data_IF_638183339143
#
_entry.id   IF_638183339143
#
_cell.length_a   1.000
_cell.length_b   1.000
_cell.length_c   1.000
_cell.angle_alpha   90.00
_cell.angle_beta   90.00
_cell.angle_gamma   90.00
#
_symmetry.space_group_name_H-M   'P 1'
#
loop_
_entity.id
_entity.type
_entity.pdbx_description
1 polymer ?
#
# COMPACT_ATOMS: atom_id res chain seq x y z
N UNK A 1 -35.65 -54.53 -18.10
CA UNK A 1 -35.11 -53.78 -18.60
C UNK A 1 -34.47 -52.82 -17.64
N UNK A 2 -32.87 -52.36 -17.52
CA UNK A 2 -33.01 -51.69 -15.80
C UNK A 2 -31.77 -50.34 -16.70
N UNK A 3 -32.29 -49.77 -16.74
CA UNK A 3 -31.45 -48.03 -16.91
C UNK A 3 -30.82 -47.20 -16.16
N UNK A 4 -29.87 -47.64 -16.14
CA UNK A 4 -28.88 -46.75 -14.56
C UNK A 4 -28.31 -45.53 -15.14
N UNK A 5 -28.65 -44.70 -14.30
CA UNK A 5 -28.09 -42.87 -15.40
C UNK A 5 -27.17 -42.81 -14.44
N UNK A 6 -26.04 -42.96 -15.71
CA UNK A 6 -24.16 -42.86 -15.12
C UNK A 6 -24.65 -41.20 -14.52
N UNK A 7 -24.79 -40.69 -13.62
CA UNK A 7 -24.56 -39.49 -12.82
C UNK A 7 -23.00 -38.84 -13.37
N UNK A 8 -22.72 -38.27 -14.17
CA UNK A 8 -21.13 -37.34 -14.16
C UNK A 8 -21.16 -36.85 -13.27
N UNK A 9 -20.30 -37.05 -12.28
CA UNK A 9 -19.73 -36.08 -11.15
C UNK A 9 -18.71 -35.21 -11.72
N UNK A 10 -19.20 -33.69 -12.33
CA UNK A 10 -18.57 -32.78 -12.38
C UNK A 10 -18.00 -32.25 -11.46
N UNK A 11 -16.63 -32.72 -10.96
CA UNK A 11 -15.69 -32.30 -9.85
C UNK A 11 -14.79 -30.58 -10.15
N UNK A 12 -15.81 -29.69 -9.68
CA UNK A 12 -15.32 -28.35 -10.47
C UNK A 12 -14.49 -28.08 -9.09
N UNK A 13 -12.82 -28.77 -9.37
CA UNK A 13 -11.48 -28.20 -8.67
C UNK A 13 -12.13 -27.02 -8.64
N UNK A 14 -12.67 -26.09 -7.61
CA UNK A 14 -12.01 -24.75 -7.45
C UNK A 14 -10.73 -24.76 -6.99
N UNK A 15 -9.87 -24.05 -7.91
CA UNK A 15 -8.60 -23.79 -7.34
C UNK A 15 -9.18 -22.44 -6.56
N UNK A 16 -8.53 -22.59 -5.30
CA UNK A 16 -8.21 -21.96 -4.34
C UNK A 16 -6.72 -20.74 -5.07
N UNK A 17 -6.91 -19.90 -5.28
CA UNK A 17 -5.87 -19.53 -5.74
C UNK A 17 -5.19 -19.29 -4.13
N UNK A 18 -3.92 -19.87 -4.69
CA UNK A 18 -3.53 -19.21 -2.63
C UNK A 18 -3.20 -17.52 -2.63
N UNK A 19 -3.71 -17.10 -1.60
CA UNK A 19 -3.23 -15.51 -1.48
C UNK A 19 -2.22 -15.26 -1.27
N UNK A 20 -1.19 -14.85 -2.59
CA UNK A 20 -0.11 -14.08 -2.60
C UNK A 20 0.01 -13.04 -1.41
N UNK A 21 1.23 -12.38 -1.24
CA UNK A 21 1.88 -11.14 -1.08
C UNK A 21 1.28 -10.45 -1.75
N UNK A 22 0.97 -10.76 -3.10
CA UNK A 22 0.79 -9.25 -3.92
C UNK A 22 -0.19 -8.90 -3.82
N UNK A 23 -1.27 -10.48 -3.61
CA UNK A 23 -2.74 -10.01 -3.63
C UNK A 23 -3.37 -9.34 -2.59
N UNK A 24 -2.70 -10.13 -1.17
CA UNK A 24 -2.70 -9.23 -0.10
C UNK A 24 -2.66 -7.56 -0.32
N UNK A 25 -1.12 -7.36 -0.60
CA UNK A 25 -1.10 -5.57 -0.68
C UNK A 25 -2.40 -5.02 -1.85
N UNK A 26 -2.71 -5.75 -3.00
CA UNK A 26 -3.60 -5.20 -3.64
C UNK A 26 -5.32 -5.31 -2.95
N UNK A 27 -5.57 -5.77 -1.97
CA UNK A 27 -6.88 -5.81 -1.27
C UNK A 27 -6.65 -4.62 -0.38
N UNK A 28 -5.42 -4.31 0.02
CA UNK A 28 -5.36 -3.06 0.70
C UNK A 28 -5.21 -1.81 0.30
N UNK A 29 -4.75 -1.49 -1.19
CA UNK A 29 -5.22 -0.77 -2.43
C UNK A 29 -6.24 -0.32 -2.25
N UNK A 30 -6.90 -1.29 -2.41
CA UNK A 30 -8.76 -1.79 -2.96
C UNK A 30 -9.28 -0.96 -1.96
N UNK A 31 -8.82 -0.81 -0.64
CA UNK A 31 -9.63 -1.07 0.62
C UNK A 31 -9.58 0.71 0.64
N UNK A 32 -8.33 1.13 0.90
CA UNK A 32 -8.12 2.29 1.46
C UNK A 32 -7.63 3.87 0.35
N UNK A 33 -8.09 3.27 -1.04
CA UNK A 33 -7.63 4.24 -2.04
C UNK A 33 -8.52 4.25 -3.11
N UNK A 34 -8.55 4.93 -4.12
CA UNK A 34 -9.43 4.73 -5.46
C UNK A 34 -8.92 3.91 -6.52
N UNK A 35 -7.84 2.97 -6.02
CA UNK A 35 -7.45 1.95 -6.85
C UNK A 35 -7.95 0.86 -6.83
N UNK A 36 -8.71 0.74 -7.91
CA UNK A 36 -9.71 -0.92 -7.86
C UNK A 36 -9.21 -2.00 -8.72
N UNK A 37 -9.63 -3.07 -8.60
CA UNK A 37 -8.78 -4.40 -10.02
C UNK A 37 -8.78 -4.33 -10.98
N UNK A 38 -9.22 -3.20 -11.86
CA UNK A 38 -9.01 -2.86 -13.28
C UNK A 38 -7.68 -2.20 -13.62
N UNK A 39 -7.02 -1.29 -12.50
CA UNK A 39 -6.20 -0.60 -12.52
C UNK A 39 -5.10 -1.38 -12.11
N UNK A 40 -4.64 -2.97 -12.20
CA UNK A 40 -3.65 -3.69 -11.75
C UNK A 40 -3.11 -3.94 -12.97
N UNK A 41 -1.86 -3.99 -13.47
CA UNK A 41 -1.79 -5.21 -14.35
C UNK A 41 -0.19 -5.73 -14.23
N UNK A 42 0.21 -6.59 -14.90
CA UNK A 42 1.88 -7.51 -14.67
C UNK A 42 2.33 -6.77 -15.23
N UNK A 43 4.00 -6.37 -14.66
CA UNK A 43 5.06 -5.92 -15.56
C UNK A 43 6.21 -7.23 -14.90
N UNK A 44 6.68 -8.33 -15.51
CA UNK A 44 7.61 -9.31 -15.01
C UNK A 44 7.08 -9.69 -14.19
N UNK A 45 7.66 -9.65 -12.94
CA UNK A 45 7.85 -10.16 -11.64
C UNK A 45 6.67 -9.09 -10.99
N UNK A 46 6.47 -8.04 -10.99
CA UNK A 46 5.79 -6.88 -10.61
C UNK A 46 4.67 -6.70 -10.76
N UNK A 47 3.77 -6.67 -10.16
CA UNK A 47 1.99 -6.20 -10.27
C UNK A 47 2.06 -4.22 -9.84
N UNK A 48 1.88 -3.98 -11.33
CA UNK A 48 1.58 -2.34 -10.89
C UNK A 48 0.19 -1.72 -10.84
N UNK A 49 -0.03 -0.95 -10.64
CA UNK A 49 -1.34 -0.62 -10.20
C UNK A 49 -1.07 1.47 -10.36
N UNK A 50 -1.64 2.33 -11.42
CA UNK A 50 -1.80 3.39 -12.23
C UNK A 50 -3.22 3.95 -11.99
N UNK A 51 -3.23 5.19 -10.75
CA UNK A 51 -4.06 5.64 -10.64
C UNK A 51 -4.14 7.02 -10.81
N UNK A 52 -5.01 8.00 -11.45
CA UNK A 52 -4.76 9.71 -12.21
C UNK A 52 -6.47 9.78 -11.91
N UNK A 53 -6.41 11.11 -10.80
CA UNK A 53 -8.01 11.13 -10.34
C UNK A 53 -8.14 11.64 -8.96
N UNK A 54 -9.64 11.65 -8.23
CA UNK A 54 -9.61 12.32 -7.18
C UNK A 54 -9.02 11.15 -5.80
N UNK A 55 -8.32 11.29 -4.97
CA UNK A 55 -7.91 10.21 -4.29
C UNK A 55 -7.51 10.65 -2.45
N UNK A 56 -8.04 10.32 -1.66
CA UNK A 56 -7.63 10.97 0.03
C UNK A 56 -8.53 12.17 -0.11
N UNK A 57 -9.37 12.84 -1.04
CA UNK A 57 -9.92 14.22 -1.01
C UNK A 57 -8.97 15.06 -1.94
N UNK A 58 -7.75 14.69 -2.63
CA UNK A 58 -7.04 15.55 -3.54
C UNK A 58 -7.15 14.64 -5.20
N UNK A 59 -6.81 15.73 -5.82
CA UNK A 59 -6.61 15.14 -7.42
C UNK A 59 -5.27 14.86 -7.04
N UNK A 60 -4.93 13.40 -7.90
CA UNK A 60 -3.68 13.13 -7.52
C UNK A 60 -2.95 11.86 -9.16
N UNK A 61 -1.68 11.63 -8.62
CA UNK A 61 -1.24 10.60 -9.59
C UNK A 61 -0.76 9.70 -8.58
N UNK A 62 -1.32 8.69 -8.05
CA UNK A 62 -0.87 7.40 -7.33
C UNK A 62 -0.70 5.94 -8.71
N UNK A 63 0.74 6.22 -8.28
CA UNK A 63 1.70 4.60 -8.83
C UNK A 63 1.58 3.79 -7.75
N UNK A 64 1.63 2.50 -7.88
CA UNK A 64 2.28 1.41 -6.90
C UNK A 64 3.20 -0.04 -7.54
N UNK A 65 4.11 -0.42 -7.24
CA UNK A 65 4.47 -1.58 -7.63
C UNK A 65 4.42 -2.37 -6.61
N UNK A 66 4.38 -3.64 -6.79
CA UNK A 66 4.18 -5.18 -6.06
C UNK A 66 5.16 -6.32 -6.58
N UNK A 67 6.14 -6.65 -5.77
CA UNK A 67 6.86 -7.89 -6.00
C UNK A 67 6.86 -8.56 -4.82
N UNK A 68 6.83 -9.78 -4.61
CA UNK A 68 7.00 -11.02 -3.55
C UNK A 68 7.73 -10.27 -2.40
N UNK A 69 8.43 -9.56 -2.17
CA UNK A 69 9.15 -8.83 -0.99
C UNK A 69 9.31 -7.69 -0.85
N UNK A 70 8.56 -7.16 -2.18
CA UNK A 70 9.05 -5.34 -2.37
C UNK A 70 7.48 -4.46 -2.41
N UNK A 71 7.13 -3.79 -1.87
CA UNK A 71 5.97 -2.08 -1.90
C UNK A 71 6.74 -1.19 -2.14
N UNK A 72 6.05 -0.33 -3.26
CA UNK A 72 6.55 0.89 -3.81
C UNK A 72 5.51 1.74 -3.99
N UNK A 73 5.44 3.10 -3.73
CA UNK A 73 4.26 3.76 -3.39
C UNK A 73 4.92 5.27 -4.29
N UNK A 74 4.01 5.91 -5.15
CA UNK A 74 4.24 7.24 -5.84
C UNK A 74 3.11 7.86 -5.41
N UNK A 75 3.15 8.82 -4.91
CA UNK A 75 1.94 10.21 -4.99
C UNK A 75 1.96 11.65 -5.05
N UNK A 76 2.04 11.82 -6.32
CA UNK A 76 1.74 13.02 -6.70
C UNK A 76 0.54 14.02 -6.81
N UNK A 77 0.50 15.24 -6.26
CA UNK A 77 -0.17 16.06 -6.69
C UNK A 77 -1.05 16.24 -8.24
N UNK A 78 -1.92 16.30 -8.40
CA UNK A 78 -1.85 17.29 -10.19
C UNK A 78 -2.78 18.33 -9.65
N UNK A 79 -3.04 18.85 -11.02
CA UNK A 79 -4.03 20.40 -11.08
C UNK A 79 -5.61 19.96 -10.29
N UNK A 80 -6.18 20.72 -9.20
CA UNK A 80 -7.56 20.44 -9.42
C UNK A 80 -8.19 21.71 -8.66
N UNK A 81 -9.47 21.63 -8.33
CA UNK A 81 -10.10 23.33 -8.01
C UNK A 81 -9.71 23.86 -7.05
N UNK A 82 -8.92 23.07 -5.47
CA UNK A 82 -7.84 23.44 -4.56
C UNK A 82 -6.92 22.62 -4.52
N UNK A 83 -5.40 23.41 -4.55
CA UNK A 83 -4.25 22.75 -4.13
C UNK A 83 -4.04 22.50 -2.66
N UNK A 84 -3.89 21.81 -2.14
CA UNK A 84 -3.54 21.00 -0.62
C UNK A 84 -2.69 22.10 -0.26
N UNK A 85 -2.47 22.53 1.24
CA UNK A 85 -0.98 22.55 1.64
C UNK A 85 -0.16 21.47 1.14
N UNK A 86 1.16 22.29 0.94
CA UNK A 86 2.26 21.02 1.22
C UNK A 86 2.33 19.94 2.43
N UNK A 87 2.04 20.20 3.55
CA UNK A 87 2.15 19.20 4.83
C UNK A 87 1.34 18.96 4.80
N UNK A 88 -0.52 19.00 4.73
CA UNK A 88 -1.14 18.49 4.32
C UNK A 88 -0.94 16.97 3.23
N UNK A 89 -0.82 17.35 2.45
CA UNK A 89 -0.43 16.08 1.35
C UNK A 89 0.70 15.30 2.02
N UNK A 90 1.42 15.75 2.34
CA UNK A 90 2.35 14.76 3.08
C UNK A 90 1.64 14.15 3.72
N UNK A 91 1.07 14.59 5.28
CA UNK A 91 0.34 13.98 6.12
C UNK A 91 -0.20 12.93 5.60
N UNK A 92 -1.20 13.10 4.59
CA UNK A 92 -2.13 11.87 4.10
C UNK A 92 -1.68 11.07 3.30
N UNK A 93 -0.26 11.20 2.60
CA UNK A 93 -0.05 10.10 1.82
C UNK A 93 1.34 9.81 2.37
N UNK A 94 1.67 10.12 3.32
CA UNK A 94 2.44 9.34 4.45
C UNK A 94 1.83 8.45 5.26
N UNK A 95 0.55 8.91 5.96
CA UNK A 95 -0.46 7.74 6.40
C UNK A 95 -0.78 6.78 5.72
N UNK A 96 -0.84 6.86 4.11
CA UNK A 96 -1.39 5.90 3.14
C UNK A 96 0.01 4.76 3.18
N UNK A 97 1.02 5.52 3.17
CA UNK A 97 2.38 4.65 3.49
C UNK A 97 2.87 3.29 4.39
N UNK A 98 1.74 4.13 5.95
CA UNK A 98 2.36 3.68 6.76
C UNK A 98 1.13 2.68 7.13
N UNK A 99 -0.32 2.80 6.88
CA UNK A 99 -1.24 1.81 6.45
C UNK A 99 -1.09 1.13 5.65
N UNK A 100 -0.73 0.76 4.36
CA UNK A 100 -0.33 -0.05 3.41
C UNK A 100 0.88 -1.01 4.26
N UNK A 101 1.84 -0.52 4.44
CA UNK A 101 3.04 -1.72 5.19
C UNK A 101 2.78 -1.92 6.33
N UNK A 102 2.06 -1.24 7.42
CA UNK A 102 1.93 -2.29 8.53
C UNK A 102 1.25 -3.47 8.87
N UNK A 103 0.17 -4.14 7.80
CA UNK A 103 -0.28 -5.62 8.05
C UNK A 103 1.31 -6.48 7.41
N UNK A 104 1.93 -5.94 7.02
CA UNK A 104 3.56 -6.56 6.49
C UNK A 104 4.67 -6.68 7.03
N UNK A 105 4.97 -5.65 7.71
CA UNK A 105 5.95 -5.17 8.07
C UNK A 105 5.87 -5.62 10.04
N UNK A 106 4.93 -4.94 10.50
CA UNK A 106 4.57 -5.24 11.82
C UNK A 106 2.92 -5.84 12.09
N UNK A 107 2.52 -7.19 11.46
CA UNK A 107 1.77 -7.66 11.60
C UNK A 107 0.85 -7.68 13.27
N UNK A 108 1.95 -8.09 13.97
CA UNK A 108 1.40 -8.19 15.54
C UNK A 108 1.71 -6.44 16.21
N UNK A 109 1.58 -5.60 15.62
CA UNK A 109 1.19 -4.50 16.09
C UNK A 109 -0.32 -4.09 16.46
N UNK A 110 -0.76 -4.12 17.25
CA UNK A 110 -2.05 -3.51 17.83
C UNK A 110 -2.09 -1.95 18.52
N UNK A 111 -2.42 -1.36 17.17
CA UNK A 111 -2.55 0.00 17.73
C UNK A 111 -3.35 0.78 19.08
N UNK A 112 -2.62 1.59 19.52
CA UNK A 112 -3.57 2.07 21.17
C UNK A 112 -4.83 2.28 21.00
N UNK A 113 -5.89 2.27 21.86
CA UNK A 113 -7.36 2.53 21.22
C UNK A 113 -7.44 3.34 23.28
N UNK A 114 -6.62 3.80 23.96
CA UNK A 114 -6.88 4.05 24.74
C UNK A 114 -5.70 5.71 24.48
N UNK A 115 -6.09 6.98 25.25
CA UNK A 115 -5.23 8.09 25.14
C UNK A 115 -3.79 7.90 26.28
N UNK A 116 -4.05 7.00 27.11
CA UNK A 116 -3.47 6.83 28.20
C UNK A 116 -1.84 5.63 27.63
N UNK A 117 -2.43 4.90 26.64
CA UNK A 117 -1.19 4.07 25.78
C UNK A 117 -0.66 5.02 25.11
N UNK A 118 0.82 5.91 25.40
CA UNK A 118 1.52 5.85 24.87
C UNK A 118 2.96 5.35 23.90
N UNK A 119 2.87 4.01 24.05
CA UNK A 119 3.13 3.03 23.07
C UNK A 119 3.10 3.69 21.34
N UNK A 120 4.42 3.96 20.96
CA UNK A 120 4.14 4.54 19.53
C UNK A 120 4.67 3.47 18.78
N UNK A 121 3.80 3.71 17.26
CA UNK A 121 3.60 3.33 16.35
C UNK A 121 5.24 2.47 15.72
N UNK A 122 5.67 1.42 15.55
CA UNK A 122 7.23 0.91 15.17
C UNK A 122 7.23 1.78 13.68
N UNK A 123 6.17 2.14 12.88
CA UNK A 123 6.51 3.38 11.64
C UNK A 123 6.71 4.33 11.98
N UNK A 124 6.04 5.62 13.35
CA UNK A 124 5.99 6.82 13.53
C UNK A 124 7.19 6.90 12.72
N UNK A 125 8.30 6.90 12.58
CA UNK A 125 9.50 7.92 11.92
C UNK A 125 8.81 8.73 10.28
N UNK A 126 7.66 7.39 9.96
CA UNK A 126 7.19 8.10 8.76
C UNK A 126 6.26 8.65 9.05
N UNK A 127 5.29 9.32 10.17
CA UNK A 127 4.92 10.58 10.35
C UNK A 127 5.65 11.48 9.41
N UNK A 128 4.89 12.98 8.84
CA UNK A 128 5.24 14.18 8.51
C UNK A 128 5.87 15.16 9.49
N UNK A 129 6.02 15.05 10.24
CA UNK A 129 6.52 15.53 11.33
C UNK A 129 8.13 15.38 11.75
N UNK A 130 8.28 14.18 11.36
CA UNK A 130 9.55 13.44 11.25
C UNK A 130 10.28 13.54 9.65
N UNK A 131 9.71 14.12 8.72
CA UNK A 131 9.94 14.09 6.98
C UNK A 131 10.52 15.22 6.98
N UNK A 132 11.51 16.03 5.90
CA UNK A 132 12.10 17.10 5.80
C UNK A 132 11.77 17.12 4.15
N UNK A 133 11.03 18.35 3.97
CA UNK A 133 10.08 18.37 2.25
C UNK A 133 11.62 18.93 1.11
N UNK A 134 12.82 17.53 1.05
CA UNK A 134 13.46 17.46 0.13
C UNK A 134 13.72 16.41 -0.01
N UNK A 135 13.88 15.99 -1.22
CA UNK A 135 14.03 14.19 -2.20
C UNK A 135 15.17 13.78 -1.42
N UNK A 136 16.19 14.79 -1.62
CA UNK A 136 17.64 14.11 -1.08
C UNK A 136 17.72 14.02 0.28
N UNK A 137 16.76 14.24 1.54
CA UNK A 137 17.17 13.51 2.63
C UNK A 137 15.79 12.36 2.90
N UNK A 138 15.88 11.27 2.40
CA UNK A 138 14.97 10.50 2.67
C UNK A 138 15.46 9.84 4.20
N UNK A 139 14.03 9.58 4.81
CA UNK A 139 13.80 9.23 6.13
C UNK A 139 13.99 7.55 6.07
N UNK A 140 15.16 6.74 6.44
CA UNK A 140 15.24 5.57 6.25
C UNK A 140 15.35 4.33 7.25
N UNK A 141 14.49 3.40 7.90
CA UNK A 141 14.86 2.19 9.12
C UNK A 141 14.52 0.92 8.68
N UNK A 142 15.29 0.47 8.93
CA UNK A 142 14.68 -1.49 9.06
C UNK A 142 13.62 -1.33 10.06
N UNK A 143 12.48 -2.29 10.21
CA UNK A 143 11.69 -2.82 11.11
C UNK A 143 11.11 -4.25 10.70
N UNK A 144 11.42 -5.24 11.76
CA UNK A 144 11.57 -6.49 11.54
C UNK A 144 11.95 -7.24 10.06
N UNK A 145 13.17 -7.00 9.51
CA UNK A 145 13.86 -7.92 8.62
C UNK A 145 12.83 -6.43 7.28
N UNK A 146 12.27 -5.57 7.50
CA UNK A 146 11.88 -4.78 6.25
C UNK A 146 12.84 -3.44 6.45
N UNK A 147 13.54 -3.37 5.18
CA UNK A 147 13.66 -1.56 4.77
C UNK A 147 13.26 -0.76 4.34
N UNK A 148 12.47 0.06 5.46
CA UNK A 148 11.88 1.01 4.36
C UNK A 148 12.03 2.62 4.81
N UNK A 149 11.87 3.14 3.50
CA UNK A 149 12.39 4.32 2.92
C UNK A 149 11.00 5.11 3.05
N UNK A 150 11.00 6.18 3.14
CA UNK A 150 9.77 7.49 2.68
C UNK A 150 10.54 8.68 2.44
N UNK A 151 10.23 9.59 1.57
CA UNK A 151 11.14 10.68 1.13
C UNK A 151 9.66 11.83 0.66
N UNK A 152 10.02 13.03 0.77
CA UNK A 152 8.63 14.34 0.86
C UNK A 152 9.33 15.06 -0.43
N UNK A 153 8.86 15.48 -1.07
CA UNK A 153 9.26 16.98 -1.72
C UNK A 153 7.80 17.70 -1.87
N UNK A 154 8.06 18.91 -2.66
CA UNK A 154 6.52 19.59 -2.45
C UNK A 154 5.72 18.78 -3.67
N UNK A 155 4.55 18.52 -2.79
CA UNK A 155 3.55 17.79 -4.06
C UNK A 155 3.69 16.46 -3.82
N UNK A 156 4.80 15.49 -3.39
CA UNK A 156 5.05 14.30 -3.90
C UNK A 156 5.64 13.75 -2.53
N UNK A 157 5.30 12.39 -2.48
CA UNK A 157 5.44 12.12 -1.34
C UNK A 157 5.78 10.18 -2.05
N UNK A 158 7.06 9.78 -1.86
CA UNK A 158 7.40 8.10 -2.29
C UNK A 158 7.95 7.98 -1.06
N UNK A 159 7.49 6.06 -1.16
CA UNK A 159 7.63 5.22 0.16
C UNK A 159 8.26 3.89 -0.74
N UNK A 160 8.62 2.97 0.00
CA UNK A 160 9.00 1.57 -0.05
C UNK A 160 9.34 0.64 0.57
N UNK A 161 8.90 -0.94 0.57
CA UNK A 161 9.21 -1.49 1.98
C UNK A 161 9.89 -2.20 1.00
N UNK A 162 10.94 -3.21 1.16
CA UNK A 162 11.63 -4.25 0.84
C UNK A 162 12.09 -5.00 2.05
N UNK A 163 12.01 -6.27 2.16
CA UNK A 163 12.14 -7.47 2.91
C UNK A 163 13.89 -7.38 2.68
N UNK A 164 14.71 -7.05 3.67
CA UNK A 164 16.18 -7.73 4.07
C UNK A 164 16.50 -9.42 3.74
N UNK A 165 16.87 -10.09 3.10
CA UNK A 165 17.10 -11.39 3.48
C UNK A 165 18.04 -11.50 4.20
#
# INVERSE_FOLDING_TARGET
MKYLPLILLLTVTTVQAADTFQQKVKDVFQKKTSVDYTDWYGKGDAAIAEFKGFNLGVYQDLKTSVRDNEINIKMQYVTGPVRPDSDDFAQMTSALCETVFEPFVVPDYVRPTSWDDDTPSPLNFMYVDNLKQTEDDPVEKTVNGWKIKIERSVMKTTCSARKVN
#
